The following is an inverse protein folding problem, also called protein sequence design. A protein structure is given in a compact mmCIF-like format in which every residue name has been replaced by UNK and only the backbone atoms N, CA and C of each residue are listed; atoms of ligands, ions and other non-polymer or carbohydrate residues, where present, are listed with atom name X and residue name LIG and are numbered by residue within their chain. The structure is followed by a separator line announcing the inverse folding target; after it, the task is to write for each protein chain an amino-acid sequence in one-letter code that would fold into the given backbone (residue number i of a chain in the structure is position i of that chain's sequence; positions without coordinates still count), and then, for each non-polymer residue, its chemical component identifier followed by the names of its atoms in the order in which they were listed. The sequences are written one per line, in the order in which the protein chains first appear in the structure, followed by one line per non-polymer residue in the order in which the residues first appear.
data_IF_158418325301
#
_entry.id   IF_158418325301
#
_cell.length_a   1.000
_cell.length_b   1.000
_cell.length_c   1.000
_cell.angle_alpha   90.00
_cell.angle_beta   90.00
_cell.angle_gamma   90.00
#
_symmetry.space_group_name_H-M   'P 1'
#
loop_
_entity.id
_entity.type
_entity.pdbx_description
1 polymer ?
#
# COMPACT_ATOMS: atom_id res chain seq x y z
N UNK A 1 -23.37 8.84 -23.03
CA UNK A 1 -24.23 10.08 -22.83
C UNK A 1 -23.39 10.40 -21.90
N UNK A 2 -22.76 11.89 -21.86
CA UNK A 2 -21.80 12.02 -20.80
C UNK A 2 -22.97 12.53 -19.33
N UNK A 3 -22.88 11.90 -18.54
CA UNK A 3 -23.52 12.22 -17.22
C UNK A 3 -23.68 13.47 -16.43
N UNK A 4 -24.96 14.59 -16.87
CA UNK A 4 -25.07 15.79 -16.25
C UNK A 4 -24.84 15.92 -15.08
N UNK A 5 -24.81 14.82 -13.78
CA UNK A 5 -24.66 15.01 -12.71
C UNK A 5 -23.00 14.72 -12.35
N UNK A 6 -22.27 14.59 -13.32
CA UNK A 6 -20.74 14.53 -13.06
C UNK A 6 -20.19 15.78 -12.83
N UNK A 7 -19.87 16.17 -11.23
CA UNK A 7 -19.41 17.42 -11.37
C UNK A 7 -17.92 17.13 -10.76
N UNK A 8 -16.55 16.84 -11.64
CA UNK A 8 -15.21 16.48 -11.06
C UNK A 8 -14.52 17.54 -10.16
N UNK A 9 -15.47 18.83 -10.54
CA UNK A 9 -15.00 19.92 -9.39
C UNK A 9 -16.16 20.67 -8.61
N UNK A 10 -16.01 20.66 -7.44
CA UNK A 10 -16.67 21.77 -6.63
C UNK A 10 -16.14 22.81 -6.47
N UNK A 11 -16.82 23.72 -6.72
CA UNK A 11 -16.62 25.00 -6.56
C UNK A 11 -16.46 25.74 -4.90
N UNK A 12 -15.18 25.89 -4.87
CA UNK A 12 -15.35 26.36 -3.41
C UNK A 12 -15.02 27.77 -2.96
N UNK A 13 -15.14 28.47 -1.93
CA UNK A 13 -15.12 30.04 -2.05
C UNK A 13 -13.59 30.14 -2.00
N UNK A 14 -12.96 29.79 -1.39
CA UNK A 14 -11.23 29.88 -1.81
C UNK A 14 -11.01 29.58 -3.29
N UNK A 15 -9.83 30.55 -3.87
CA UNK A 15 -8.86 30.51 -4.98
C UNK A 15 -8.11 29.18 -4.99
N UNK A 16 -8.48 28.44 -5.85
CA UNK A 16 -7.95 26.87 -5.82
C UNK A 16 -6.22 27.67 -6.23
N UNK A 17 -5.24 27.35 -5.62
CA UNK A 17 -3.72 27.13 -5.96
C UNK A 17 -3.45 25.80 -5.80
N UNK A 18 -2.85 25.56 -7.06
CA UNK A 18 -2.42 24.34 -7.42
C UNK A 18 -0.87 24.30 -6.87
N UNK A 19 -0.71 23.35 -6.28
CA UNK A 19 0.54 22.78 -5.28
C UNK A 19 1.74 22.61 -6.19
N UNK A 20 2.98 22.66 -6.30
CA UNK A 20 3.73 21.99 -7.27
C UNK A 20 3.51 20.68 -7.27
N UNK A 21 3.42 19.63 -6.43
CA UNK A 21 3.33 18.37 -6.98
C UNK A 21 2.19 18.33 -7.79
N UNK A 22 0.97 18.65 -7.76
CA UNK A 22 -0.28 19.16 -8.34
C UNK A 22 0.02 18.95 -9.24
N UNK A 23 0.56 20.05 -9.92
CA UNK A 23 1.14 20.34 -11.10
C UNK A 23 2.01 19.82 -11.91
N UNK A 24 3.29 18.96 -11.24
CA UNK A 24 3.84 17.72 -11.25
C UNK A 24 3.17 16.43 -12.24
N UNK A 25 2.51 15.94 -11.21
CA UNK A 25 1.29 15.07 -11.85
C UNK A 25 0.54 15.39 -13.04
N UNK A 26 -0.37 16.96 -13.04
CA UNK A 26 -0.69 16.95 -14.16
C UNK A 26 -0.06 17.29 -15.41
N UNK A 27 1.42 17.86 -15.37
CA UNK A 27 2.05 17.71 -16.32
C UNK A 27 2.90 16.57 -16.93
N UNK A 28 3.02 15.09 -16.09
CA UNK A 28 3.15 14.17 -16.43
C UNK A 28 2.21 13.27 -16.95
N UNK A 29 0.86 13.57 -16.40
CA UNK A 29 -0.64 12.77 -17.05
C UNK A 29 -0.44 13.74 -18.91
N UNK A 30 -0.38 15.11 -18.79
CA UNK A 30 -0.17 15.67 -20.12
C UNK A 30 0.83 15.44 -21.20
N UNK A 31 2.13 14.84 -20.67
CA UNK A 31 3.21 14.45 -21.55
C UNK A 31 3.00 13.15 -22.04
N UNK A 32 2.40 12.46 -20.90
CA UNK A 32 2.01 10.90 -21.55
C UNK A 32 0.95 10.79 -22.43
N UNK A 33 -0.48 11.53 -22.20
CA UNK A 33 -1.31 11.84 -23.71
C UNK A 33 -0.80 12.33 -24.56
N UNK A 34 0.25 12.93 -24.61
CA UNK A 34 0.81 13.75 -25.58
C UNK A 34 1.79 13.26 -26.73
N UNK A 35 2.92 12.00 -25.93
CA UNK A 35 3.44 10.95 -26.64
C UNK A 35 2.68 9.97 -27.25
N UNK A 36 1.26 9.62 -26.55
CA UNK A 36 0.16 8.28 -27.15
C UNK A 36 -0.14 8.96 -28.68
N UNK A 37 -0.47 10.62 -28.33
CA UNK A 37 -0.88 11.07 -29.96
C UNK A 37 0.51 11.21 -30.65
N UNK A 38 1.75 11.27 -30.66
CA UNK A 38 2.91 11.17 -31.38
C UNK A 38 2.89 9.44 -32.05
N UNK A 39 2.54 8.65 -31.35
CA UNK A 39 2.78 7.54 -31.56
C UNK A 39 1.57 7.00 -32.62
N UNK A 40 0.69 7.27 -32.36
CA UNK A 40 -0.33 7.44 -33.51
C UNK A 40 -0.96 8.70 -34.67
N UNK A 41 0.79 8.98 -34.67
CA UNK A 41 0.88 10.17 -35.93
C UNK A 41 -0.21 10.95 -36.18
N UNK A 42 -0.85 11.36 -34.68
CA UNK A 42 -1.48 12.41 -34.41
C UNK A 42 -0.47 14.28 -34.45
N UNK A 43 0.27 14.11 -33.92
CA UNK A 43 1.10 15.07 -33.43
C UNK A 43 2.62 15.05 -34.02
N UNK A 44 3.27 16.10 -34.30
CA UNK A 44 4.79 15.68 -34.51
C UNK A 44 5.40 15.90 -33.00
N UNK A 45 4.85 16.82 -32.48
CA UNK A 45 6.17 17.31 -30.90
C UNK A 45 4.87 16.96 -30.04
N UNK A 46 5.77 17.00 -28.51
CA UNK A 46 4.98 16.84 -27.54
C UNK A 46 5.02 18.26 -26.78
N UNK A 47 3.87 19.57 -26.70
CA UNK A 47 3.99 20.75 -26.44
C UNK A 47 3.92 20.45 -24.71
N UNK A 48 3.89 20.01 -23.94
CA UNK A 48 4.34 19.77 -22.67
C UNK A 48 6.17 19.81 -22.31
N UNK A 49 6.62 18.88 -22.81
CA UNK A 49 8.15 18.66 -22.96
C UNK A 49 8.77 20.35 -23.07
N UNK A 50 8.40 20.83 -23.86
CA UNK A 50 8.82 22.64 -24.28
C UNK A 50 8.53 23.21 -23.03
N UNK A 51 7.41 23.15 -22.22
CA UNK A 51 6.78 24.43 -21.54
C UNK A 51 7.57 23.74 -20.27
N UNK A 52 7.76 22.18 -20.07
CA UNK A 52 8.42 21.69 -18.56
C UNK A 52 10.29 22.42 -18.89
N UNK A 53 10.66 22.22 -19.64
CA UNK A 53 12.02 22.88 -19.55
C UNK A 53 12.39 24.18 -19.70
N UNK A 54 11.16 25.28 -20.26
CA UNK A 54 11.09 26.74 -19.98
C UNK A 54 10.73 27.07 -19.01
N UNK A 55 10.33 26.55 -17.96
CA UNK A 55 8.88 26.88 -16.68
C UNK A 55 9.94 26.76 -15.73
N UNK A 56 9.88 27.84 -14.85
CA UNK A 56 10.41 28.24 -14.04
C UNK A 56 9.41 27.74 -12.60
N UNK A 57 8.47 26.99 -12.67
CA UNK A 57 7.45 26.58 -12.11
C UNK A 57 7.90 25.22 -11.62
N UNK A 58 8.78 24.75 -12.20
CA UNK A 58 8.93 23.26 -11.75
C UNK A 58 10.25 23.28 -11.07
N UNK A 59 10.52 24.41 -10.55
CA UNK A 59 11.80 24.66 -9.51
C UNK A 59 11.63 23.16 -8.32
N UNK A 60 12.73 22.26 -8.49
CA UNK A 60 12.67 21.50 -7.33
C UNK A 60 12.86 22.35 -5.82
N UNK A 61 11.76 22.68 -5.03
CA UNK A 61 11.69 22.46 -4.03
C UNK A 61 12.73 21.37 -3.69
N UNK A 62 14.34 22.19 -3.14
CA UNK A 62 14.82 21.24 -1.97
C UNK A 62 14.10 21.64 -0.43
N UNK A 63 12.36 21.23 -0.45
CA UNK A 63 12.12 21.43 1.41
C UNK A 63 12.80 20.10 1.38
N UNK A 64 13.55 19.76 2.63
CA UNK A 64 14.34 18.62 3.19
C UNK A 64 11.89 17.88 3.53
N UNK A 65 12.11 16.81 2.94
CA UNK A 65 10.65 16.39 3.13
C UNK A 65 11.15 16.10 4.93
N UNK A 66 9.87 16.56 5.57
CA UNK A 66 9.89 15.98 6.60
C UNK A 66 9.82 14.62 6.95
N UNK A 67 10.91 13.88 7.20
CA UNK A 67 10.77 12.40 7.72
C UNK A 67 9.51 12.46 8.44
N UNK A 68 8.56 11.65 8.38
CA UNK A 68 7.59 11.52 8.99
C UNK A 68 7.97 9.43 9.42
N UNK A 69 8.23 9.74 10.38
CA UNK A 69 8.52 7.99 11.07
C UNK A 69 8.17 8.28 12.60
N UNK A 70 8.38 6.99 13.27
CA UNK A 70 7.94 6.69 14.75
C UNK A 70 9.24 6.19 15.16
N UNK A 71 9.55 6.82 16.32
CA UNK A 71 10.79 6.84 17.44
C UNK A 71 10.66 5.13 17.62
N UNK A 72 11.67 4.47 17.93
CA UNK A 72 11.33 3.37 18.31
C UNK A 72 10.42 2.81 19.71
N UNK A 73 10.90 3.88 20.42
CA UNK A 73 9.88 4.14 21.66
C UNK A 73 8.58 4.55 21.59
N UNK A 74 7.94 5.22 20.34
CA UNK A 74 6.35 5.39 19.83
C UNK A 74 6.42 4.10 19.55
N UNK A 75 6.79 3.73 18.41
CA UNK A 75 6.32 2.21 18.27
C UNK A 75 5.92 1.03 19.02
N UNK A 76 7.05 1.25 19.97
CA UNK A 76 6.82 0.22 21.13
C UNK A 76 5.77 0.48 21.82
N UNK A 77 5.24 1.74 22.19
CA UNK A 77 4.05 2.60 22.95
C UNK A 77 2.77 1.85 22.26
N UNK A 78 3.01 2.24 20.57
CA UNK A 78 1.62 1.66 19.74
C UNK A 78 1.38 0.52 20.10
N UNK A 79 2.69 0.02 19.65
CA UNK A 79 2.60 -1.98 19.44
C UNK A 79 1.49 -2.58 21.19
N UNK A 80 1.85 -1.87 22.07
CA UNK A 80 1.29 -1.93 23.66
C UNK A 80 -0.14 -2.07 23.66
N UNK A 81 -0.16 -0.74 23.62
CA UNK A 81 -1.78 -0.33 23.58
C UNK A 81 -2.69 -1.22 22.12
N UNK A 82 -2.02 -1.28 20.79
CA UNK A 82 -2.67 -2.32 20.01
C UNK A 82 -2.67 -3.40 20.85
N UNK A 83 -2.15 -4.59 21.15
CA UNK A 83 -2.41 -5.63 22.46
C UNK A 83 -3.27 -5.38 23.41
N UNK A 84 -2.82 -4.21 24.10
CA UNK A 84 -3.88 -4.31 25.14
C UNK A 84 -5.54 -4.43 24.42
N UNK A 85 -5.88 -3.76 23.52
CA UNK A 85 -7.50 -3.48 23.19
C UNK A 85 -7.44 -4.93 22.02
N UNK A 86 -6.25 -5.26 21.88
CA UNK A 86 -7.07 -6.89 20.77
C UNK A 86 -6.77 -7.79 21.76
N UNK A 87 -6.18 -7.76 23.69
CA UNK A 87 -6.64 -8.48 24.32
C UNK A 87 -8.06 -8.62 25.35
N UNK A 88 -8.37 -6.91 24.61
CA UNK A 88 -9.87 -6.89 25.20
C UNK A 88 -11.25 -7.34 23.97
N UNK A 89 -10.72 -6.65 23.37
CA UNK A 89 -11.80 -6.91 22.29
C UNK A 89 -11.37 -7.70 20.80
N UNK A 90 -10.91 -9.09 20.99
CA UNK A 90 -9.82 -9.79 19.81
C UNK A 90 -10.85 -9.62 18.60
N UNK A 91 -11.91 -9.48 18.61
CA UNK A 91 -13.03 -9.44 17.02
C UNK A 91 -13.14 -8.05 16.75
N UNK A 92 -12.62 -7.03 16.96
CA UNK A 92 -11.99 -6.14 16.62
C UNK A 92 -10.66 -5.64 16.31
N UNK A 93 -9.87 -5.68 17.16
CA UNK A 93 -8.27 -5.13 17.28
C UNK A 93 -8.07 -6.28 16.47
N UNK A 94 -7.85 -7.34 16.52
CA UNK A 94 -6.65 -8.76 16.20
C UNK A 94 -6.37 -8.25 14.82
N UNK A 95 -7.28 -7.78 13.66
CA UNK A 95 -7.28 -7.88 12.45
C UNK A 95 -5.86 -6.52 12.35
N UNK A 96 -6.23 -5.60 13.40
CA UNK A 96 -5.51 -4.39 13.19
C UNK A 96 -3.73 -4.52 13.75
N UNK A 97 -4.01 -4.87 14.87
CA UNK A 97 -2.69 -5.46 15.59
C UNK A 97 -1.67 -6.29 14.42
N UNK A 98 -2.43 -7.49 13.72
CA UNK A 98 -1.87 -7.98 12.55
C UNK A 98 -0.47 -7.48 11.40
N UNK A 99 -1.77 -6.74 11.34
CA UNK A 99 -1.96 -5.50 10.04
C UNK A 99 -0.37 -4.56 10.39
N UNK A 100 -0.22 -4.43 11.56
CA UNK A 100 0.58 -3.37 12.21
C UNK A 100 2.01 -4.13 12.35
N UNK A 101 2.21 -5.34 12.82
CA UNK A 101 3.10 -6.18 13.16
C UNK A 101 3.63 -6.99 11.27
N UNK A 102 2.53 -7.33 11.15
CA UNK A 102 3.06 -7.70 9.61
C UNK A 102 3.88 -6.36 8.57
N UNK A 103 3.41 -5.56 8.38
CA UNK A 103 3.75 -4.66 7.45
C UNK A 103 5.03 -4.19 8.54
N UNK A 104 5.50 -4.12 9.86
CA UNK A 104 6.49 -3.42 10.14
C UNK A 104 8.05 -4.55 10.49
N UNK A 105 6.95 -5.77 10.93
CA UNK A 105 8.15 -6.96 10.72
C UNK A 105 8.28 -7.56 9.42
N UNK A 106 7.92 -7.44 8.27
CA UNK A 106 8.28 -7.76 7.30
C UNK A 106 8.80 -7.11 6.08
N UNK A 107 8.09 -5.79 6.49
CA UNK A 107 8.32 -4.59 5.39
C UNK A 107 7.75 -4.87 4.23
N UNK A 108 6.36 -5.15 4.48
CA UNK A 108 5.75 -4.94 3.39
C UNK A 108 5.15 -3.89 2.48
N UNK A 109 4.45 -3.46 1.64
CA UNK A 109 3.53 -2.46 1.15
C UNK A 109 2.42 -2.74 1.34
N UNK A 110 1.67 -1.78 1.66
CA UNK A 110 0.09 -2.35 1.91
C UNK A 110 -0.83 -3.13 0.59
N UNK A 111 -0.19 -2.65 -0.73
CA UNK A 111 -0.17 -3.62 -1.78
C UNK A 111 -0.12 -5.06 -1.67
N UNK A 112 0.36 -5.43 -0.81
CA UNK A 112 1.60 -6.63 -0.71
C UNK A 112 0.33 -7.55 0.07
N UNK A 113 -0.26 -7.11 1.15
CA UNK A 113 -0.71 -7.03 2.95
C UNK A 113 -2.57 -7.41 2.33
N UNK A 114 -2.90 -6.76 1.00
CA UNK A 114 -4.40 -6.15 0.72
C UNK A 114 -4.88 -6.98 -0.68
N UNK A 115 -5.83 -7.54 -0.65
CA UNK A 115 -6.62 -7.84 -2.35
C UNK A 115 -6.38 -6.68 -3.07
N UNK A 116 -5.51 -6.75 -4.26
CA UNK A 116 -6.13 -6.02 -5.16
C UNK A 116 -6.17 -6.31 -6.71
N UNK A 117 -6.15 -5.89 -7.84
CA UNK A 117 -6.75 -6.51 -8.85
C UNK A 117 -5.78 -7.93 -9.73
N UNK A 118 -4.25 -7.45 -9.33
CA UNK A 118 -3.41 -8.12 -9.43
C UNK A 118 -2.62 -9.33 -8.32
N UNK A 119 -3.15 -8.71 -7.41
CA UNK A 119 -2.43 -9.49 -6.22
C UNK A 119 -3.76 -10.02 -4.91
N UNK A 120 -3.88 -11.37 -5.02
CA UNK A 120 -4.67 -11.70 -4.08
C UNK A 120 -4.23 -12.70 -2.39
N UNK A 121 -3.84 -11.97 -1.80
CA UNK A 121 -2.70 -12.25 -0.64
C UNK A 121 -3.39 -13.63 0.02
N UNK A 122 -2.99 -14.33 0.45
CA UNK A 122 -3.90 -15.58 0.76
C UNK A 122 -2.91 -16.75 2.18
N UNK A 123 -3.52 -16.94 3.09
CA UNK A 123 -2.88 -17.50 4.38
C UNK A 123 -1.63 -18.57 3.96
N UNK A 124 -2.40 -19.19 2.47
CA UNK A 124 -1.39 -20.20 2.12
C UNK A 124 0.05 -19.70 1.68
N UNK A 125 0.09 -18.82 1.25
CA UNK A 125 1.31 -17.65 1.11
C UNK A 125 2.35 -17.62 2.55
N UNK A 126 2.05 -18.20 3.30
CA UNK A 126 3.22 -19.05 4.52
C UNK A 126 3.22 -19.73 4.50
N UNK A 127 4.32 -19.99 4.17
CA UNK A 127 5.19 -21.41 4.21
C UNK A 127 6.03 -22.25 4.81
N UNK A 128 6.49 -23.38 5.15
CA UNK A 128 7.83 -23.63 6.16
C UNK A 128 8.74 -24.23 4.60
N UNK A 129 10.16 -24.08 5.17
CA UNK A 129 10.90 -24.35 4.02
C UNK A 129 11.40 -26.11 4.52
N UNK A 130 12.03 -26.73 4.36
CA UNK A 130 12.30 -28.02 4.24
C UNK A 130 13.27 -27.70 5.52
N UNK A 131 13.88 -27.31 6.57
CA UNK A 131 14.13 -26.84 7.60
C UNK A 131 13.17 -26.29 8.72
N UNK A 132 12.46 -25.95 8.27
CA UNK A 132 11.07 -25.47 9.19
C UNK A 132 11.48 -23.79 8.94
N UNK A 133 11.82 -23.54 8.80
CA UNK A 133 12.09 -21.99 8.74
C UNK A 133 10.83 -21.29 7.70
N UNK A 134 10.26 -20.36 8.09
CA UNK A 134 8.95 -19.50 7.59
C UNK A 134 9.31 -18.70 6.62
N UNK A 135 8.73 -18.66 5.68
CA UNK A 135 8.81 -17.44 4.66
C UNK A 135 6.99 -17.21 4.04
N UNK A 136 6.71 -16.16 3.70
CA UNK A 136 6.04 -15.19 2.85
C UNK A 136 6.29 -15.24 1.94
N UNK A 137 5.62 -15.71 0.86
CA UNK A 137 5.79 -15.27 -0.24
C UNK A 137 4.57 -13.98 -1.58
N UNK A 138 5.35 -13.38 -1.77
CA UNK A 138 4.49 -11.77 -2.04
C UNK A 138 4.69 -11.36 -3.62
N UNK A 139 3.92 -10.72 -4.04
CA UNK A 139 4.66 -10.13 -5.57
C UNK A 139 4.20 -8.84 -5.19
N UNK A 140 5.50 -7.94 -5.56
CA UNK A 140 5.74 -6.49 -5.50
C UNK A 140 5.77 -5.76 -6.55
N UNK A 141 6.19 -4.38 -6.53
CA UNK A 141 6.10 -3.70 -8.20
C UNK A 141 6.57 -4.44 -9.17
N UNK A 142 5.89 -4.16 -10.09
CA UNK A 142 6.72 -5.51 -11.19
C UNK A 142 5.94 -6.42 -11.64
N UNK A 143 4.98 -6.42 -10.94
CA UNK A 143 4.40 -8.49 -10.62
C UNK A 143 5.88 -9.27 -10.47
N UNK A 144 6.84 -9.09 -9.46
CA UNK A 144 8.05 -9.43 -9.34
C UNK A 144 7.74 -10.25 -8.33
N UNK A 145 7.64 -11.59 -8.03
CA UNK A 145 7.63 -12.77 -6.88
C UNK A 145 8.85 -12.22 -6.19
N UNK A 146 8.61 -12.59 -4.40
CA UNK A 146 9.70 -12.27 -3.68
C UNK A 146 9.56 -12.70 -2.58
N UNK A 147 10.33 -13.62 -1.65
CA UNK A 147 10.25 -14.63 -0.52
C UNK A 147 11.06 -13.30 0.37
N UNK A 148 10.03 -13.46 1.48
CA UNK A 148 10.49 -12.76 2.96
C UNK A 148 10.51 -13.67 3.93
N UNK A 149 11.65 -13.37 4.66
CA UNK A 149 12.00 -14.35 6.09
C UNK A 149 10.71 -14.08 6.72
N UNK A 150 10.23 -15.02 7.55
CA UNK A 150 9.50 -14.73 8.81
C UNK A 150 9.77 -14.91 10.37
N UNK A 151 9.95 -14.01 11.15
CA UNK A 151 10.83 -14.16 12.52
C UNK A 151 9.59 -14.88 13.61
N UNK A 152 10.06 -15.47 14.03
CA UNK A 152 9.01 -16.53 15.47
C UNK A 152 8.25 -15.31 15.95
N UNK A 153 8.47 -14.02 15.77
CA UNK A 153 7.84 -12.80 16.78
C UNK A 153 6.36 -12.79 15.53
N UNK A 154 6.68 -12.84 14.16
CA UNK A 154 5.79 -12.31 13.52
C UNK A 154 5.27 -14.00 13.07
N UNK A 155 5.75 -14.92 13.50
CA UNK A 155 4.48 -15.72 13.65
C UNK A 155 4.24 -16.33 14.85
N UNK A 156 4.53 -16.13 15.62
CA UNK A 156 3.46 -15.95 17.08
C UNK A 156 2.20 -15.22 16.77
N UNK A 157 2.56 -13.55 15.90
CA UNK A 157 1.60 -12.74 15.53
C UNK A 157 0.24 -13.31 14.52
N UNK A 158 0.84 -14.44 13.74
CA UNK A 158 0.05 -15.47 12.44
C UNK A 158 -0.49 -15.84 13.29
N UNK A 159 -0.13 -16.80 13.90
CA UNK A 159 -0.46 -17.85 15.03
C UNK A 159 -2.05 -16.94 16.04
N UNK A 160 -1.80 -16.14 16.50
CA UNK A 160 -2.35 -15.15 17.22
C UNK A 160 -4.23 -14.91 16.96
N UNK A 161 -3.49 -14.06 15.15
CA UNK A 161 -4.34 -14.16 14.24
C UNK A 161 -5.47 -14.70 14.03
N UNK A 162 -4.84 -16.18 13.63
CA UNK A 162 -5.36 -17.20 13.03
C UNK A 162 -6.43 -17.62 14.20
N UNK A 163 -5.88 -17.80 15.30
CA UNK A 163 -6.41 -18.52 16.67
C UNK A 163 -8.35 -17.50 16.83
N UNK A 164 -8.12 -15.89 16.45
CA UNK A 164 -8.89 -15.27 17.27
C UNK A 164 -9.75 -15.25 15.76
N UNK A 165 -9.50 -15.75 14.77
CA UNK A 165 -10.49 -16.00 13.74
C UNK A 165 -11.25 -17.19 13.56
N UNK A 166 -10.97 -18.46 14.58
CA UNK A 166 -11.21 -19.64 14.64
C UNK A 166 -10.61 -21.11 13.67
N UNK A 167 -9.33 -19.90 13.38
CA UNK A 167 -8.49 -21.07 12.19
C UNK A 167 -7.66 -22.02 13.01
N UNK A 168 -6.74 -22.90 12.16
CA UNK A 168 -5.85 -23.44 13.03
C UNK A 168 -4.28 -22.47 13.09
N UNK A 169 -3.60 -22.61 14.02
CA UNK A 169 -2.91 -21.94 14.61
C UNK A 169 -1.89 -22.18 13.04
N UNK A 170 -1.30 -22.66 12.37
CA UNK A 170 -0.41 -22.25 10.92
C UNK A 170 -1.59 -22.55 10.32
N UNK A 171 -1.24 -21.86 9.18
CA UNK A 171 -2.03 -22.13 7.40
C UNK A 171 -1.17 -23.35 6.80
N UNK A 172 -2.07 -24.49 6.46
CA UNK A 172 -1.82 -25.47 5.85
C UNK A 172 -1.00 -24.89 4.08
N UNK A 173 -0.50 -25.79 3.38
CA UNK A 173 0.29 -25.65 2.38
C UNK A 173 -0.75 -25.10 1.82
N UNK A 174 -1.46 -24.45 0.53
CA UNK A 174 -2.38 -24.25 -0.20
C UNK A 174 -3.27 -23.92 0.26
N UNK A 175 -3.61 -23.22 1.28
CA UNK A 175 -5.04 -22.40 2.12
C UNK A 175 -4.92 -21.58 1.28
N UNK A 176 -6.43 -21.48 0.77
CA UNK A 176 -6.84 -20.13 -0.17
C UNK A 176 -7.72 -18.95 0.78
N UNK A 177 -7.60 -19.10 2.09
CA UNK A 177 -8.46 -18.44 2.42
C UNK A 177 -7.17 -16.85 3.14
N UNK A 178 -8.09 -15.76 2.88
CA UNK A 178 -7.88 -14.47 2.51
C UNK A 178 -6.35 -13.95 3.40
N UNK A 179 -5.47 -13.28 3.72
CA UNK A 179 -4.66 -12.85 4.49
C UNK A 179 -5.06 -11.72 5.50
N UNK A 180 -5.80 -11.05 4.79
CA UNK A 180 -6.69 -9.77 5.76
C UNK A 180 -8.09 -10.51 5.43
N UNK A 181 -9.09 -10.59 6.31
CA UNK A 181 -10.35 -11.25 6.31
C UNK A 181 -11.58 -9.17 5.83
N UNK A 182 -12.15 -8.88 5.33
CA UNK A 182 -13.03 -7.85 5.12
C UNK A 182 -13.80 -7.50 6.71
N UNK A 183 -13.83 -6.36 6.93
CA UNK A 183 -14.41 -6.08 8.51
C UNK A 183 -15.90 -6.43 8.07
N UNK A 184 -16.28 -7.03 8.79
CA UNK A 184 -17.74 -7.13 8.59
C UNK A 184 -17.99 -5.86 9.27
N UNK A 185 -18.75 -4.47 8.24
CA UNK A 185 -19.52 -3.40 9.03
C UNK A 185 -20.73 -3.56 10.03
#
# INVERSE_FOLDING_TARGET
IPNADWRPYVSSSAEYVASQAALQSLFSVLSSFFNFLIQEHHLAANPVSQIRQKSKFLRKHQSQGKIRRLSPLQWDYVIEVAEMLANEQPAVHERTLFIMKALFAMYLRISELVETIRWQPQMGHFQPDQEGAWWFVTVGKGNKEREISVSDAMLEALQRYRLARGLSALPSPGESSPLIHKARG
#
